data_IF_477086777280
#
_entry.id   IF_477086777280
#
_cell.length_a   1.000
_cell.length_b   1.000
_cell.length_c   1.000
_cell.angle_alpha   90.00
_cell.angle_beta   90.00
_cell.angle_gamma   90.00
#
_symmetry.space_group_name_H-M   'P 1'
#
loop_
_entity.id
_entity.type
_entity.pdbx_description
1 polymer ?
#
# COMPACT_ATOMS: atom_id res chain seq x y z
N UNK A 1 -5.79 7.50 12.61
CA UNK A 1 -4.93 7.16 13.29
C UNK A 1 -5.29 5.70 14.27
N UNK A 2 -4.07 5.43 14.22
CA UNK A 2 -4.04 4.34 15.94
C UNK A 2 -4.53 5.24 17.36
N UNK A 3 -5.79 4.65 17.57
CA UNK A 3 -5.49 5.18 19.18
C UNK A 3 -4.60 4.23 20.19
N UNK A 4 -3.98 5.24 21.50
CA UNK A 4 -3.63 4.61 22.42
C UNK A 4 -3.86 3.58 22.58
N UNK A 5 -4.67 2.68 22.83
CA UNK A 5 -5.58 1.44 23.34
C UNK A 5 -4.95 0.68 22.26
N UNK A 6 -4.42 0.28 20.60
CA UNK A 6 -3.84 0.11 20.01
C UNK A 6 -2.64 -0.83 20.62
N UNK A 7 -1.85 -0.09 21.21
CA UNK A 7 -0.30 -0.56 21.94
C UNK A 7 -0.12 -1.29 22.61
N UNK A 8 -1.25 -1.17 23.92
CA UNK A 8 -1.10 -1.93 24.64
C UNK A 8 0.06 -1.44 25.89
N UNK A 9 0.49 -2.04 26.67
CA UNK A 9 1.64 -1.45 27.20
C UNK A 9 3.25 -1.33 26.90
N UNK A 10 3.00 -2.29 25.66
CA UNK A 10 4.57 -2.02 24.53
C UNK A 10 4.67 -0.40 23.68
N UNK A 11 5.52 0.20 24.15
CA UNK A 11 6.10 1.00 23.23
C UNK A 11 6.27 1.08 21.40
N UNK A 12 5.99 -0.10 21.30
CA UNK A 12 5.76 -0.53 19.57
C UNK A 12 5.68 -2.11 18.98
N UNK A 13 5.04 -2.65 18.18
CA UNK A 13 4.42 -3.38 17.35
C UNK A 13 5.17 -3.75 16.22
N UNK A 14 4.95 -5.18 16.33
CA UNK A 14 5.72 -5.76 14.77
C UNK A 14 4.51 -5.37 14.03
N UNK A 15 5.02 -5.09 12.24
CA UNK A 15 3.64 -5.14 11.41
C UNK A 15 4.60 -5.62 10.19
N UNK A 16 3.69 -6.38 9.46
CA UNK A 16 3.85 -6.55 7.67
C UNK A 16 3.39 -5.56 6.72
N UNK A 17 3.17 -4.54 7.46
CA UNK A 17 2.62 -2.77 6.00
C UNK A 17 3.09 -2.15 6.87
N UNK A 18 3.00 -1.19 5.83
CA UNK A 18 3.25 0.39 6.54
C UNK A 18 2.67 1.21 5.71
N UNK A 19 3.02 3.15 6.18
CA UNK A 19 2.28 4.21 5.29
C UNK A 19 4.07 4.58 4.93
N UNK A 20 4.28 4.93 4.00
CA UNK A 20 4.96 5.86 3.29
C UNK A 20 5.27 7.15 4.42
N UNK A 21 3.92 7.95 4.99
CA UNK A 21 3.91 9.21 5.99
C UNK A 21 4.54 8.64 7.07
N UNK A 22 5.98 8.97 7.38
CA UNK A 22 6.52 8.64 8.30
C UNK A 22 7.67 7.76 8.39
N UNK A 23 7.33 6.95 7.71
CA UNK A 23 8.46 5.60 7.23
C UNK A 23 9.79 5.58 7.22
N UNK A 24 10.45 4.82 7.70
CA UNK A 24 12.24 4.81 7.93
C UNK A 24 12.70 3.92 7.44
N UNK A 25 13.73 3.59 6.63
CA UNK A 25 14.15 2.40 6.37
C UNK A 25 15.43 2.41 6.35
N UNK A 26 16.21 1.55 7.08
CA UNK A 26 17.80 1.74 6.92
C UNK A 26 17.71 1.07 5.33
N UNK A 27 19.10 1.69 4.80
CA UNK A 27 19.55 1.50 3.73
C UNK A 27 19.98 0.16 3.19
N UNK A 28 20.72 -0.26 4.30
CA UNK A 28 20.82 -2.52 3.88
C UNK A 28 19.24 -3.21 3.38
N UNK A 29 17.75 -2.43 4.12
CA UNK A 29 16.46 -2.77 4.00
C UNK A 29 16.19 -2.63 2.38
N UNK A 30 17.07 -1.56 1.91
CA UNK A 30 16.43 -0.86 0.48
C UNK A 30 17.19 -1.97 -0.49
N UNK A 31 18.53 -2.13 -0.28
CA UNK A 31 19.22 -2.64 -1.08
C UNK A 31 19.11 -4.22 -1.37
N UNK A 32 18.30 -4.56 -0.38
CA UNK A 32 17.45 -6.20 -0.84
C UNK A 32 16.38 -6.08 -1.00
N UNK A 33 15.71 -5.58 -0.69
CA UNK A 33 14.21 -5.60 -1.23
C UNK A 33 13.98 -4.42 -3.11
N UNK A 34 15.14 -3.23 -3.02
CA UNK A 34 14.48 -2.44 -4.48
C UNK A 34 14.34 -1.08 -3.58
N UNK A 35 14.13 -0.22 -4.71
CA UNK A 35 12.81 0.84 -4.36
C UNK A 35 11.90 0.29 -4.77
N UNK A 36 10.40 1.39 -4.14
CA UNK A 36 9.10 1.35 -4.52
C UNK A 36 8.78 0.76 -6.25
N UNK A 37 7.82 0.37 -6.62
CA UNK A 37 7.56 -0.06 -7.73
C UNK A 37 6.55 1.00 -7.89
N UNK A 38 7.33 2.02 -9.18
CA UNK A 38 6.56 3.11 -9.91
C UNK A 38 5.46 2.73 -10.41
N UNK A 39 4.86 1.29 -10.62
CA UNK A 39 4.00 0.71 -11.50
C UNK A 39 2.92 1.28 -10.95
N UNK A 40 2.73 0.89 -9.16
CA UNK A 40 1.97 1.14 -8.36
C UNK A 40 0.95 2.62 -8.54
N UNK A 41 1.86 3.72 -8.71
CA UNK A 41 1.94 5.03 -8.97
C UNK A 41 0.98 5.68 -7.95
N UNK A 42 -0.12 5.44 -7.13
CA UNK A 42 -0.94 5.37 -6.19
C UNK A 42 -1.84 4.24 -5.65
N UNK A 43 -1.75 4.11 -4.28
CA UNK A 43 -2.44 3.02 -3.49
C UNK A 43 -2.11 2.11 -3.42
N UNK A 44 -1.67 1.16 -2.73
CA UNK A 44 -0.90 0.41 -2.08
C UNK A 44 0.37 -0.25 -2.29
N UNK A 45 1.12 0.94 -2.62
CA UNK A 45 2.60 0.81 -3.45
C UNK A 45 3.50 0.87 -1.46
N UNK A 46 2.94 2.03 -0.43
CA UNK A 46 3.29 1.64 0.64
C UNK A 46 3.04 0.53 1.22
N UNK A 47 2.11 -0.29 1.55
CA UNK A 47 1.64 -1.28 1.92
C UNK A 47 2.44 -2.58 1.10
N UNK A 48 2.67 -2.54 -0.24
CA UNK A 48 3.50 -3.47 -0.89
C UNK A 48 5.16 -3.20 -0.44
N UNK A 49 5.73 -2.36 -0.14
CA UNK A 49 6.90 -1.56 0.56
C UNK A 49 6.99 -2.62 1.58
N UNK A 50 5.77 -2.41 2.41
CA UNK A 50 5.96 -2.72 4.09
C UNK A 50 5.82 -4.19 4.02
N UNK A 51 5.55 -4.65 2.83
CA UNK A 51 5.10 -6.22 3.16
C UNK A 51 6.71 -6.83 2.39
N UNK A 52 7.20 -6.42 1.72
CA UNK A 52 8.45 -6.76 1.04
C UNK A 52 9.74 -6.45 2.00
N UNK A 53 9.50 -5.06 3.10
CA UNK A 53 10.08 -5.28 4.14
C UNK A 53 10.13 -6.24 5.00
N UNK A 54 9.21 -6.32 5.55
CA UNK A 54 9.00 -7.57 6.30
C UNK A 54 9.58 -9.08 5.80
N UNK A 55 9.29 -9.45 4.69
CA UNK A 55 10.38 -10.58 4.32
C UNK A 55 11.97 -10.56 4.40
N UNK A 56 12.74 -9.54 4.34
CA UNK A 56 13.91 -9.19 5.31
C UNK A 56 14.33 -8.95 6.40
N UNK A 57 13.36 -7.81 7.14
CA UNK A 57 13.32 -7.46 8.12
C UNK A 57 11.79 -7.36 9.26
N UNK A 58 12.07 -7.01 10.19
CA UNK A 58 10.89 -6.94 11.05
C UNK A 58 10.82 -5.61 11.28
N UNK A 59 9.74 -5.09 10.56
CA UNK A 59 9.10 -3.77 10.40
C UNK A 59 8.38 -3.90 12.09
N UNK A 60 8.22 -2.07 12.73
CA UNK A 60 7.69 -1.62 13.33
C UNK A 60 7.10 -0.57 13.50
N UNK A 61 5.97 -0.49 14.70
CA UNK A 61 5.62 1.06 14.63
C UNK A 61 5.32 1.43 15.96
N UNK A 62 5.67 2.84 15.85
CA UNK A 62 6.18 3.40 17.03
C UNK A 62 5.08 3.96 17.59
N UNK A 63 4.40 4.35 18.87
CA UNK A 63 3.59 4.88 19.68
C UNK A 63 3.69 6.37 19.75
N UNK A 64 5.08 7.01 19.81
CA UNK A 64 5.62 8.34 19.73
C UNK A 64 4.78 8.71 18.29
N UNK A 65 4.23 9.82 18.10
CA UNK A 65 4.18 10.63 17.13
C UNK A 65 5.15 11.72 16.83
N UNK A 66 6.04 11.34 15.76
CA UNK A 66 7.08 11.72 15.97
C UNK A 66 6.77 13.19 14.47
N UNK A 67 5.60 13.01 13.60
CA UNK A 67 5.18 13.11 12.76
C UNK A 67 3.90 13.83 12.48
N UNK A 68 3.39 15.37 12.30
CA UNK A 68 2.09 15.54 12.05
C UNK A 68 1.69 16.51 10.73
N UNK A 69 0.71 15.84 10.18
CA UNK A 69 0.67 16.78 8.88
C UNK A 69 -0.07 17.77 9.32
N UNK A 70 0.20 18.60 8.53
CA UNK A 70 0.33 19.95 8.56
C UNK A 70 -1.31 20.50 8.11
N UNK A 71 -2.05 19.58 7.42
CA UNK A 71 -3.57 19.89 7.14
C UNK A 71 -3.83 18.28 7.53
N UNK A 72 -5.38 18.85 8.48
CA UNK A 72 -6.30 17.68 8.82
C UNK A 72 -7.02 17.40 7.72
N UNK A 73 -7.54 15.62 7.69
CA UNK A 73 -7.94 14.98 6.52
C UNK A 73 -9.57 15.30 7.01
N UNK A 74 -10.55 16.55 6.42
CA UNK A 74 -12.26 16.32 6.86
C UNK A 74 -12.49 14.85 7.24
N UNK A 75 -12.76 13.99 8.20
CA UNK A 75 -12.99 13.08 8.61
C UNK A 75 -14.63 12.84 8.58
N UNK A 76 -15.54 12.20 7.82
CA UNK A 76 -16.34 12.25 7.65
C UNK A 76 -17.19 11.05 8.37
N UNK A 77 -17.62 11.01 9.55
CA UNK A 77 -18.37 10.20 10.66
C UNK A 77 -19.58 10.00 10.13
N UNK A 78 -20.09 8.71 9.54
CA UNK A 78 -21.03 8.12 9.35
C UNK A 78 -21.50 6.85 9.99
N UNK A 79 -22.13 6.52 11.13
CA UNK A 79 -22.77 6.00 11.79
C UNK A 79 -21.81 5.09 12.78
N UNK A 80 -20.38 5.40 13.20
CA UNK A 80 -19.58 4.72 13.99
C UNK A 80 -18.31 3.94 13.13
N UNK A 81 -19.16 3.84 11.50
CA UNK A 81 -17.92 2.96 10.85
C UNK A 81 -16.59 3.95 10.30
N UNK A 82 -15.49 3.78 10.19
CA UNK A 82 -14.33 4.59 10.55
C UNK A 82 -14.50 4.97 9.19
N UNK A 83 -14.27 6.10 9.48
CA UNK A 83 -13.82 6.96 8.01
C UNK A 83 -13.98 6.96 6.59
N UNK A 84 -15.42 6.92 5.71
CA UNK A 84 -15.03 6.72 4.43
C UNK A 84 -15.13 8.28 3.65
N UNK A 85 -13.99 8.60 3.37
CA UNK A 85 -13.76 9.91 2.67
C UNK A 85 -13.66 10.01 1.40
N UNK A 86 -14.10 11.11 0.82
CA UNK A 86 -14.44 11.02 -0.53
C UNK A 86 -12.82 11.12 -1.59
N UNK A 87 -13.19 10.67 -2.54
CA UNK A 87 -12.16 9.97 -3.09
C UNK A 87 -12.18 9.97 -4.54
N UNK A 88 -11.04 10.40 -5.62
CA UNK A 88 -11.56 10.49 -7.04
C UNK A 88 -11.42 9.47 -7.82
N UNK A 89 -11.92 9.69 -9.12
CA UNK A 89 -12.03 8.32 -9.91
C UNK A 89 -10.83 8.00 -10.34
N UNK A 90 -9.91 8.55 -10.28
CA UNK A 90 -8.00 8.04 -10.57
C UNK A 90 -7.78 7.06 -9.50
N UNK A 91 -8.01 7.60 -8.05
CA UNK A 91 -7.81 7.01 -7.26
C UNK A 91 -8.50 5.38 -6.96
N UNK A 92 -9.38 6.01 -7.82
CA UNK A 92 -10.55 4.64 -7.44
C UNK A 92 -9.98 3.66 -8.67
N UNK A 93 -9.94 4.10 -10.08
CA UNK A 93 -9.10 3.02 -10.88
C UNK A 93 -7.86 2.40 -10.21
N UNK A 94 -7.21 2.98 -10.06
CA UNK A 94 -5.60 2.40 -8.93
C UNK A 94 -5.77 2.05 -8.26
N UNK A 95 -6.74 1.87 -6.95
CA UNK A 95 -7.20 1.15 -5.66
C UNK A 95 -7.48 -0.37 -6.12
N UNK A 96 -8.17 -0.38 -7.38
CA UNK A 96 -8.70 -1.59 -8.05
C UNK A 96 -7.64 -2.60 -8.75
N UNK A 97 -6.81 -1.43 -9.89
CA UNK A 97 -5.91 -2.33 -10.34
C UNK A 97 -4.87 -2.61 -9.77
N UNK A 98 -4.31 -2.36 -8.44
CA UNK A 98 -2.88 -2.24 -8.08
C UNK A 98 -2.83 -3.72 -6.92
N UNK A 99 -4.27 -3.74 -6.63
CA UNK A 99 -4.79 -5.11 -5.84
C UNK A 99 -4.19 -6.43 -7.30
N UNK A 100 -3.91 -6.22 -8.28
CA UNK A 100 -3.38 -7.12 -8.85
C UNK A 100 -1.85 -7.07 -8.70
N UNK A 101 -0.89 -5.98 -8.69
CA UNK A 101 0.28 -6.00 -8.67
C UNK A 101 0.74 -6.68 -6.78
N UNK A 102 -0.31 -6.37 -5.81
CA UNK A 102 -0.27 -6.79 -4.59
C UNK A 102 -0.40 -8.33 -5.10
N UNK A 103 -1.24 -9.31 -5.32
CA UNK A 103 -1.31 -10.47 -5.37
C UNK A 103 0.18 -11.32 -6.41
N UNK A 104 0.60 -10.25 -7.14
CA UNK A 104 1.89 -10.39 -8.22
C UNK A 104 2.77 -11.09 -6.91
N UNK A 105 2.91 -10.08 -6.52
CA UNK A 105 3.74 -10.02 -5.06
C UNK A 105 3.93 -10.90 -4.32
N UNK A 106 2.86 -11.32 -3.70
CA UNK A 106 2.10 -12.18 -2.39
C UNK A 106 2.45 -13.86 -2.99
N UNK A 107 2.18 -14.06 -4.75
CA UNK A 107 2.59 -15.05 -5.23
C UNK A 107 4.25 -15.85 -5.52
N UNK A 108 4.81 -14.60 -5.98
CA UNK A 108 6.35 -14.56 -5.78
C UNK A 108 6.96 -14.86 -4.73
N UNK A 109 6.28 -14.50 -3.34
CA UNK A 109 6.63 -14.62 -2.07
C UNK A 109 6.27 -16.22 -1.46
N UNK A 110 5.11 -16.82 -2.05
CA UNK A 110 4.48 -18.19 -1.66
C UNK A 110 3.02 -17.89 -0.70
N UNK A 111 3.25 -16.10 0.03
CA UNK A 111 2.44 -16.11 0.61
C UNK A 111 0.72 -15.50 0.07
N UNK A 112 0.57 -15.86 -1.25
CA UNK A 112 -0.88 -15.90 -2.09
C UNK A 112 -1.72 -16.96 -1.86
N UNK A 113 -2.65 -16.07 -1.11
CA UNK A 113 -3.95 -17.22 -0.05
C UNK A 113 -5.31 -16.74 -1.77
N UNK A 114 -5.77 -17.71 -2.38
CA UNK A 114 -6.51 -16.97 -3.67
C UNK A 114 -7.95 -16.45 -2.75
N UNK A 115 -8.66 -17.33 -2.17
CA UNK A 115 -9.88 -17.60 -2.06
C UNK A 115 -9.91 -15.94 -0.44
N UNK A 116 -9.12 -15.63 0.14
CA UNK A 116 -8.33 -14.40 1.13
C UNK A 116 -8.23 -13.41 0.47
N UNK A 117 -7.69 -13.02 -1.25
CA UNK A 117 -8.08 -12.40 -1.41
C UNK A 117 -8.81 -12.38 -2.64
N UNK A 118 -10.10 -13.15 -3.05
CA UNK A 118 -11.00 -12.71 -3.73
C UNK A 118 -12.01 -12.34 -2.76
N UNK A 119 -11.91 -12.24 -1.35
CA UNK A 119 -12.82 -11.99 -0.35
C UNK A 119 -12.86 -10.70 0.03
N UNK A 120 -11.26 -10.49 0.36
CA UNK A 120 -10.68 -8.92 0.49
C UNK A 120 -10.80 -7.89 -1.12
N UNK A 121 -10.95 -8.44 -2.25
CA UNK A 121 -11.34 -7.75 -3.09
C UNK A 121 -12.90 -7.43 -3.36
N UNK A 122 -13.60 -8.29 -2.67
CA UNK A 122 -15.19 -7.90 -2.97
C UNK A 122 -15.45 -7.18 -1.68
N UNK A 123 -14.71 -7.18 -0.57
CA UNK A 123 -15.11 -6.29 0.22
C UNK A 123 -14.21 -4.78 -0.02
N UNK A 124 -12.93 -4.88 -0.50
CA UNK A 124 -13.22 -3.71 -1.16
C UNK A 124 -14.23 -2.91 -2.58
N UNK A 125 -14.70 -3.79 -3.26
CA UNK A 125 -15.56 -3.46 -4.31
C UNK A 125 -16.74 -2.66 -3.53
N UNK A 126 -17.28 -3.36 -2.88
CA UNK A 126 -18.52 -3.38 -1.92
C UNK A 126 -18.31 -1.88 -1.35
N UNK A 127 -17.29 -1.72 -0.26
CA UNK A 127 -16.72 -0.63 0.10
C UNK A 127 -16.64 0.51 -0.92
N UNK A 128 -15.96 0.54 -2.16
CA UNK A 128 -16.74 1.96 -2.79
C UNK A 128 -17.63 2.07 -3.64
N UNK A 129 -18.31 0.84 -4.12
CA UNK A 129 -20.18 0.80 -4.09
C UNK A 129 -20.56 2.16 -2.80
N UNK A 130 -20.56 1.78 -1.65
CA UNK A 130 -20.71 2.55 -0.73
C UNK A 130 -20.58 3.63 -0.65
N UNK A 131 -19.04 4.62 -0.59
CA UNK A 131 -18.40 5.36 -1.10
C UNK A 131 -19.48 6.20 -1.87
N UNK A 132 -19.11 5.86 -3.18
CA UNK A 132 -20.21 6.29 -4.32
C UNK A 132 -21.33 6.47 -3.96
N UNK A 133 -21.78 6.03 -3.36
CA UNK A 133 -23.64 6.06 -3.39
C UNK A 133 -24.12 7.38 -1.91
N UNK A 134 -23.08 7.31 -1.05
CA UNK A 134 -23.30 7.77 -0.03
C UNK A 134 -22.21 9.06 0.02
N UNK A 135 -21.25 9.64 0.02
CA UNK A 135 -20.30 10.50 0.00
C UNK A 135 -20.03 11.24 -1.18
N UNK A 136 -19.94 10.37 -2.83
CA UNK A 136 -18.97 11.03 -3.95
C UNK A 136 -20.68 10.90 -4.57
N UNK A 137 -21.70 11.59 -4.41
CA UNK A 137 -22.72 10.77 -5.38
C UNK A 137 -22.70 12.04 -6.94
N UNK A 138 -22.19 13.18 -6.90
CA UNK A 138 -22.08 13.66 -7.95
C UNK A 138 -21.02 12.45 -9.09
N UNK A 139 -20.31 11.40 -8.70
CA UNK A 139 -19.56 11.07 -9.73
C UNK A 139 -19.54 9.70 -9.37
N UNK A 140 -21.26 9.48 -8.98
CA UNK A 140 -21.47 7.70 -9.08
C UNK A 140 -21.74 6.96 -10.46
N UNK A 141 -21.47 7.66 -11.76
CA UNK A 141 -21.55 6.64 -13.35
C UNK A 141 -19.81 6.68 -13.38
N UNK A 142 -19.25 8.22 -13.39
CA UNK A 142 -17.50 7.91 -13.31
C UNK A 142 -16.68 7.16 -12.96
N UNK A 143 -17.32 6.89 -11.11
CA UNK A 143 -16.31 6.05 -10.31
C UNK A 143 -16.86 5.13 -10.87
N UNK A 144 -18.28 4.65 -11.12
CA UNK A 144 -18.69 2.98 -11.35
C UNK A 144 -17.50 2.62 -12.51
N UNK A 145 -17.33 3.68 -13.41
CA UNK A 145 -16.57 3.06 -14.56
C UNK A 145 -15.25 3.04 -14.52
N UNK A 146 -14.71 3.60 -13.79
CA UNK A 146 -13.06 3.57 -13.14
C UNK A 146 -13.06 2.53 -12.24
N UNK A 147 -13.63 2.15 -11.22
CA UNK A 147 -13.87 0.80 -10.52
C UNK A 147 -14.21 -0.67 -11.47
N UNK A 148 -14.72 -0.31 -12.30
CA UNK A 148 -14.91 -1.79 -13.07
C UNK A 148 -13.67 -1.64 -14.19
N UNK A 149 -13.39 -0.51 -14.50
CA UNK A 149 -11.79 -0.82 -15.43
C UNK A 149 -10.79 -0.98 -14.45
N UNK A 150 -10.16 -0.45 -13.49
CA UNK A 150 -9.32 -1.08 -12.68
C UNK A 150 -9.86 -2.31 -12.16
N UNK A 151 -10.46 -2.71 -11.97
CA UNK A 151 -10.91 -4.17 -11.67
C UNK A 151 -10.29 -5.22 -13.28
N UNK A 152 -10.91 -4.92 -14.24
CA UNK A 152 -10.55 -5.24 -15.37
C UNK A 152 -9.07 -5.41 -15.52
N UNK A 153 -8.25 -4.35 -15.16
CA UNK A 153 -6.78 -4.24 -15.56
C UNK A 153 -6.31 -5.14 -14.06
N UNK A 154 -6.82 -5.28 -12.61
CA UNK A 154 -6.26 -6.36 -12.15
C UNK A 154 -6.18 -7.53 -12.66
N UNK A 155 -7.40 -8.16 -12.66
CA UNK A 155 -7.70 -9.65 -13.86
C UNK A 155 -6.27 -9.49 -14.71
N UNK A 156 -6.21 -8.75 -15.55
CA UNK A 156 -4.89 -8.54 -16.93
C UNK A 156 -3.67 -8.66 -15.87
N UNK A 157 -3.44 -7.77 -14.95
CA UNK A 157 -2.23 -8.63 -14.37
C UNK A 157 -1.68 -9.62 -13.77
N UNK A 158 -2.77 -10.13 -13.13
CA UNK A 158 -2.83 -11.43 -12.51
C UNK A 158 -2.86 -12.40 -13.79
N UNK A 159 -3.03 -12.36 -14.66
CA UNK A 159 -3.07 -12.98 -16.00
C UNK A 159 -1.37 -13.08 -16.71
N UNK A 160 -0.99 -12.11 -16.29
CA UNK A 160 0.27 -11.87 -17.07
C UNK A 160 1.53 -12.85 -16.67
N UNK A 161 1.78 -13.64 -17.40
CA UNK A 161 2.94 -14.68 -17.46
C UNK A 161 4.07 -13.94 -17.94
N UNK A 162 4.66 -12.68 -18.12
CA UNK A 162 5.58 -12.21 -18.19
C UNK A 162 5.83 -10.96 -16.69
N UNK A 163 4.84 -11.07 -16.13
CA UNK A 163 5.41 -10.12 -14.87
C UNK A 163 6.14 -10.44 -13.98
N UNK A 164 6.95 -9.60 -13.77
CA UNK A 164 8.14 -9.83 -12.87
C UNK A 164 8.12 -8.42 -11.66
N UNK A 165 8.70 -9.03 -10.81
CA UNK A 165 9.31 -8.14 -9.42
C UNK A 165 10.12 -7.43 -10.11
N UNK A 166 10.01 -6.04 -9.48
CA UNK A 166 10.65 -5.01 -9.63
C UNK A 166 12.63 -5.55 -9.42
N UNK A 167 13.28 -5.31 -9.87
CA UNK A 167 14.89 -6.09 -9.36
C UNK A 167 15.34 -4.96 -8.54
N UNK A 168 15.52 -5.97 -7.64
CA UNK A 168 16.70 -5.10 -6.31
C UNK A 168 17.98 -4.32 -6.98
N UNK A 169 18.44 -2.84 -6.48
CA UNK A 169 19.53 -1.86 -6.96
C UNK A 169 21.08 -2.75 -6.97
N UNK A 170 20.64 -3.90 -6.19
CA UNK A 170 22.37 -4.42 -6.00
C UNK A 170 22.44 -5.49 -6.99
N UNK A 171 21.40 -5.87 -8.34
CA UNK A 171 21.45 -6.57 -9.32
C UNK A 171 21.19 -5.98 -11.04
N UNK A 172 21.16 -4.47 -10.23
CA UNK A 172 20.40 -3.36 -11.64
C UNK A 172 22.29 -3.08 -11.78
N UNK A 173 23.37 -3.30 -13.05
CA UNK A 173 24.33 -2.62 -13.10
C UNK A 173 24.59 -1.16 -13.94
N UNK A 174 23.33 -0.73 -14.06
CA UNK A 174 23.51 1.21 -14.19
C UNK A 174 22.98 1.43 -13.38
N UNK A 175 23.10 0.96 -12.06
CA UNK A 175 23.02 1.57 -10.70
C UNK A 175 24.27 2.55 -10.02
N UNK A 176 24.02 3.79 -9.74
CA UNK A 176 25.52 4.31 -9.36
C UNK A 176 26.11 3.62 -7.83
N UNK A 177 27.14 2.71 -8.24
CA UNK A 177 27.93 2.68 -6.91
C UNK A 177 28.00 3.52 -5.73
N UNK A 178 28.27 4.45 -6.33
CA UNK A 178 28.88 5.47 -6.09
C UNK A 178 28.03 6.43 -4.73
N UNK A 179 26.86 5.65 -3.83
CA UNK A 179 26.50 6.16 -2.60
C UNK A 179 27.86 6.11 -1.32
N UNK A 180 28.04 7.64 -1.20
CA UNK A 180 29.25 7.08 0.39
C UNK A 180 28.56 5.96 1.25
N UNK A 181 29.36 4.83 1.22
CA UNK A 181 28.83 4.07 2.19
C UNK A 181 29.75 4.54 4.02
N UNK A 182 29.67 6.09 4.25
CA UNK A 182 30.43 6.05 5.64
C UNK A 182 29.25 7.59 6.12
N UNK A 183 28.14 6.65 6.52
CA UNK A 183 27.98 7.45 7.42
C UNK A 183 28.02 6.33 9.40
N UNK A 184 29.23 6.61 9.17
CA UNK A 184 29.35 5.95 10.84
C UNK A 184 29.43 7.72 11.35
N UNK A 185 28.23 7.85 11.39
CA UNK A 185 27.85 9.33 12.58
C UNK A 185 28.22 8.79 13.94
N UNK A 186 28.90 9.77 14.44
CA UNK A 186 29.45 9.31 16.10
C UNK A 186 28.56 10.02 16.69
#
# INVERSE_FOLDING_TARGET
>A
PFSPPAFGPARFHHMNSMCFEGGLFKRTVVDKIGFPDPRFFIAWDDANYGYLASTVTRPIIIEDKILRRTREMANLEIAGLPQINSMSDVKRYYLMRNRGFLARYYMAHGDYYPFGFALGNLITFIKEIIRLVTVDRKSIRSGLVEICKGWRAEHKILRDKAWQPMPSPLVDPDFPQDFPQNFSGR
#
